data_IF_418410592424
#
_entry.id   IF_418410592424
#
_cell.length_a   1.000
_cell.length_b   1.000
_cell.length_c   1.000
_cell.angle_alpha   90.00
_cell.angle_beta   90.00
_cell.angle_gamma   90.00
#
_symmetry.space_group_name_H-M   'P 1'
#
loop_
_entity.id
_entity.type
_entity.pdbx_description
1 polymer ?
#
# COMPACT_ATOMS: atom_id res chain seq x y z
N UNK A 1 -66.77 -4.49 -38.47
CA UNK A 1 -67.00 -2.79 -38.56
C UNK A 1 -65.63 -2.49 -39.62
N UNK A 2 -66.42 -1.95 -40.44
CA UNK A 2 -65.63 -1.10 -41.80
C UNK A 2 -64.38 -1.61 -42.36
N UNK A 3 -64.25 -2.02 -43.53
CA UNK A 3 -63.94 -2.11 -44.71
C UNK A 3 -63.77 -0.68 -45.10
N UNK A 4 -62.60 -0.59 -46.09
CA UNK A 4 -62.79 -0.93 -47.36
C UNK A 4 -61.04 -0.43 -48.17
N UNK A 5 -60.59 -0.53 -49.15
CA UNK A 5 -61.20 -0.76 -50.38
C UNK A 5 -60.16 -1.58 -51.05
N UNK A 6 -60.28 -2.22 -52.38
CA UNK A 6 -59.95 -2.73 -53.18
C UNK A 6 -59.55 -2.55 -54.74
N UNK A 7 -58.40 -2.18 -55.46
CA UNK A 7 -58.78 -2.21 -56.48
C UNK A 7 -57.80 -3.23 -57.50
N UNK A 8 -57.73 -4.12 -58.18
CA UNK A 8 -58.59 -4.33 -59.84
C UNK A 8 -57.02 -3.91 -60.65
N UNK A 9 -57.02 -4.49 -61.79
CA UNK A 9 -57.24 -5.23 -62.62
C UNK A 9 -56.59 -6.02 -63.65
N UNK A 10 -56.70 -7.69 -64.07
CA UNK A 10 -57.04 -7.86 -65.52
C UNK A 10 -55.76 -8.02 -66.16
N UNK A 11 -55.47 -8.82 -66.87
CA UNK A 11 -55.23 -9.45 -68.36
C UNK A 11 -53.78 -9.07 -68.95
N UNK A 12 -53.29 -9.49 -70.21
CA UNK A 12 -54.02 -10.51 -71.14
C UNK A 12 -52.53 -11.23 -71.86
N UNK A 13 -53.18 -12.50 -71.97
CA UNK A 13 -52.74 -13.79 -73.17
C UNK A 13 -51.83 -13.24 -73.84
N UNK A 14 -50.63 -13.82 -74.73
CA UNK A 14 -50.86 -13.90 -75.79
C UNK A 14 -48.97 -14.84 -76.18
N UNK A 15 -49.55 -15.78 -77.09
CA UNK A 15 -48.47 -16.93 -77.43
C UNK A 15 -46.99 -16.24 -78.13
N UNK A 16 -46.13 -16.83 -78.38
CA UNK A 16 -46.01 -17.81 -79.30
C UNK A 16 -44.27 -18.52 -79.22
N UNK A 17 -44.46 -19.47 -79.61
CA UNK A 17 -43.04 -20.92 -79.70
C UNK A 17 -42.17 -19.72 -80.71
N UNK A 18 -40.69 -20.64 -80.22
CA UNK A 18 -39.82 -21.24 -80.73
C UNK A 18 -38.14 -21.34 -80.69
N UNK A 19 -37.64 -22.57 -80.48
CA UNK A 19 -36.35 -23.16 -80.78
C UNK A 19 -35.32 -22.52 -79.64
N UNK A 20 -34.90 -24.14 -79.06
CA UNK A 20 -33.38 -24.37 -79.30
C UNK A 20 -32.31 -23.05 -78.53
N UNK A 21 -31.69 -23.76 -77.26
CA UNK A 21 -30.31 -23.76 -77.36
C UNK A 21 -30.80 -25.26 -75.85
N UNK A 22 -29.56 -26.20 -75.91
CA UNK A 22 -29.44 -26.93 -74.68
C UNK A 22 -27.90 -25.93 -73.46
N UNK A 23 -28.23 -26.40 -72.67
CA UNK A 23 -27.48 -26.29 -71.85
C UNK A 23 -27.29 -27.24 -70.19
N UNK A 24 -26.65 -28.25 -70.56
CA UNK A 24 -26.87 -28.45 -69.23
C UNK A 24 -25.74 -28.51 -68.53
N UNK A 25 -26.22 -28.54 -67.25
CA UNK A 25 -25.54 -28.22 -66.32
C UNK A 25 -25.58 -29.29 -65.07
N UNK A 26 -24.81 -30.03 -64.97
CA UNK A 26 -24.79 -31.46 -63.91
C UNK A 26 -24.14 -30.39 -62.95
N UNK A 27 -25.13 -30.13 -61.65
CA UNK A 27 -24.67 -30.10 -60.05
C UNK A 27 -23.97 -31.11 -59.55
N UNK A 28 -22.84 -31.44 -59.65
CA UNK A 28 -21.87 -32.15 -58.77
C UNK A 28 -21.81 -31.68 -57.15
N UNK A 29 -22.58 -32.54 -56.16
CA UNK A 29 -22.55 -32.37 -55.20
C UNK A 29 -21.62 -32.64 -54.31
N UNK A 30 -20.39 -31.94 -53.88
CA UNK A 30 -19.23 -32.11 -53.49
C UNK A 30 -19.48 -32.12 -52.00
N UNK A 31 -20.11 -32.91 -51.24
CA UNK A 31 -19.97 -33.44 -49.58
C UNK A 31 -18.65 -33.12 -49.08
N UNK A 32 -18.58 -32.14 -48.74
CA UNK A 32 -17.20 -31.45 -47.97
C UNK A 32 -17.09 -32.19 -46.29
N UNK A 33 -16.06 -33.07 -46.33
CA UNK A 33 -15.81 -33.34 -44.62
C UNK A 33 -15.55 -32.29 -44.34
N UNK A 34 -16.02 -31.70 -43.08
CA UNK A 34 -15.30 -30.78 -42.29
C UNK A 34 -14.91 -31.57 -41.16
N UNK A 35 -13.48 -31.73 -41.62
CA UNK A 35 -12.71 -32.74 -40.28
C UNK A 35 -13.07 -31.25 -39.10
N UNK A 36 -13.32 -31.64 -37.63
CA UNK A 36 -13.26 -30.80 -36.97
C UNK A 36 -11.59 -30.18 -36.43
N UNK A 37 -11.57 -29.23 -37.11
CA UNK A 37 -10.20 -28.73 -36.63
C UNK A 37 -9.87 -28.25 -35.57
N UNK A 38 -8.90 -29.78 -34.80
CA UNK A 38 -8.14 -29.44 -33.47
C UNK A 38 -7.79 -27.77 -33.50
N UNK A 39 -8.51 -26.78 -32.63
CA UNK A 39 -8.40 -25.47 -32.39
C UNK A 39 -7.03 -25.93 -31.88
N UNK A 40 -5.20 -26.05 -32.02
CA UNK A 40 -4.41 -25.85 -31.06
C UNK A 40 -4.45 -24.67 -30.27
N UNK A 41 -4.97 -24.85 -28.95
CA UNK A 41 -4.84 -23.51 -28.06
C UNK A 41 -3.35 -23.38 -28.04
N UNK A 42 -2.42 -22.78 -29.07
CA UNK A 42 -1.13 -22.29 -28.94
C UNK A 42 -1.15 -21.33 -27.58
N UNK A 43 -0.58 -22.26 -26.48
CA UNK A 43 -0.41 -21.73 -24.85
C UNK A 43 0.41 -20.40 -25.52
N UNK A 44 -0.30 -18.80 -25.65
CA UNK A 44 0.12 -17.83 -25.42
C UNK A 44 1.74 -18.21 -24.62
N UNK A 45 2.81 -17.11 -25.31
CA UNK A 45 4.39 -17.45 -24.88
C UNK A 45 3.99 -16.97 -23.58
N UNK A 46 4.47 -17.25 -22.06
CA UNK A 46 3.89 -16.86 -21.03
C UNK A 46 5.15 -15.57 -21.00
N UNK A 47 4.68 -14.30 -20.87
CA UNK A 47 5.41 -13.02 -21.01
C UNK A 47 6.85 -13.48 -19.60
N UNK A 48 7.82 -13.45 -20.12
CA UNK A 48 9.13 -13.25 -19.20
C UNK A 48 9.11 -12.02 -18.99
N UNK A 49 9.33 -11.59 -18.13
CA UNK A 49 9.86 -9.77 -17.91
C UNK A 49 10.66 -9.98 -16.43
N UNK A 50 11.15 -8.99 -16.82
CA UNK A 50 12.48 -8.93 -15.63
C UNK A 50 12.50 -7.31 -15.05
N UNK A 51 12.33 -7.28 -13.68
CA UNK A 51 11.99 -6.01 -12.97
C UNK A 51 13.11 -5.85 -11.84
N UNK A 52 13.70 -4.55 -11.66
CA UNK A 52 14.64 -4.02 -10.69
C UNK A 52 13.89 -3.79 -9.42
N UNK A 53 14.68 -4.33 -8.45
CA UNK A 53 14.70 -3.55 -6.84
C UNK A 53 16.04 -2.93 -6.15
N UNK A 54 15.43 -1.74 -5.87
CA UNK A 54 16.55 -0.69 -5.45
C UNK A 54 16.03 -0.17 -4.20
N UNK A 55 16.97 0.44 -3.26
CA UNK A 55 16.57 0.90 -2.04
C UNK A 55 17.55 1.39 -1.56
N UNK A 56 17.19 2.98 -0.34
CA UNK A 56 18.28 3.46 0.30
C UNK A 56 19.31 4.54 -0.43
N UNK A 57 19.01 4.52 -1.64
CA UNK A 57 19.97 4.65 -2.93
C UNK A 57 20.75 6.44 -2.19
N UNK A 58 19.78 7.06 -1.42
CA UNK A 58 20.28 8.35 -1.49
C UNK A 58 20.08 8.70 -0.12
N UNK A 59 21.14 8.86 0.18
CA UNK A 59 22.18 9.00 2.27
C UNK A 59 22.22 10.19 2.16
N UNK A 60 22.56 11.14 1.34
CA UNK A 60 23.02 12.84 0.68
C UNK A 60 22.57 12.69 -0.50
N UNK A 61 22.96 14.62 -0.63
CA UNK A 61 22.79 15.33 -1.67
C UNK A 61 24.27 14.41 -2.91
N UNK A 62 24.82 14.25 -1.82
CA UNK A 62 26.07 13.48 -2.90
C UNK A 62 25.76 12.19 -3.83
N UNK A 63 24.90 11.55 -3.23
CA UNK A 63 24.40 10.17 -3.44
C UNK A 63 23.71 10.31 -5.24
N UNK A 64 23.14 11.72 -5.24
CA UNK A 64 21.99 12.12 -6.61
C UNK A 64 22.83 11.55 -8.17
N UNK A 65 24.02 11.86 -7.99
CA UNK A 65 24.60 11.42 -9.67
C UNK A 65 24.82 10.18 -9.41
N UNK A 66 25.14 9.42 -8.88
CA UNK A 66 25.42 8.33 -8.44
C UNK A 66 23.88 7.05 -8.75
N UNK A 67 22.82 7.70 -7.92
CA UNK A 67 21.53 6.97 -8.01
C UNK A 67 21.24 7.63 -9.44
N UNK A 68 21.03 8.78 -9.99
CA UNK A 68 20.86 8.55 -11.88
C UNK A 68 21.33 7.81 -12.58
N UNK A 69 22.96 7.82 -12.48
CA UNK A 69 23.64 6.90 -13.05
C UNK A 69 22.86 5.00 -13.06
N UNK A 70 22.80 5.06 -11.81
CA UNK A 70 21.66 3.78 -11.46
C UNK A 70 20.44 3.81 -12.49
N UNK A 71 19.79 4.29 -11.84
CA UNK A 71 18.66 4.38 -13.24
C UNK A 71 19.07 4.44 -14.49
N UNK A 72 19.58 5.21 -14.96
CA UNK A 72 19.96 5.27 -16.80
C UNK A 72 20.49 3.55 -16.71
N UNK A 73 21.58 3.15 -16.32
CA UNK A 73 22.15 1.70 -15.92
C UNK A 73 20.72 0.77 -16.39
N UNK A 74 19.55 0.84 -15.26
CA UNK A 74 18.54 0.20 -15.14
C UNK A 74 17.66 0.38 -16.64
N UNK A 75 17.88 1.58 -16.91
CA UNK A 75 17.00 1.88 -18.22
C UNK A 75 17.54 1.36 -19.79
N UNK A 76 19.32 1.32 -19.67
CA UNK A 76 19.57 0.23 -20.72
C UNK A 76 19.26 -0.78 -20.86
N UNK A 77 19.09 -1.41 -19.78
CA UNK A 77 18.57 -3.30 -19.68
C UNK A 77 17.02 -2.66 -20.78
N UNK A 78 16.82 -4.01 -21.60
CA UNK A 78 15.79 -3.72 -22.65
C UNK A 78 14.56 -4.63 -21.51
N UNK A 79 15.05 -5.92 -21.01
CA UNK A 79 14.45 -6.95 -20.35
C UNK A 79 13.60 -6.40 -19.55
N UNK A 80 14.07 -5.52 -18.35
CA UNK A 80 13.66 -4.74 -17.33
C UNK A 80 12.06 -3.77 -17.94
N UNK A 81 11.14 -4.44 -16.57
CA UNK A 81 9.90 -4.01 -17.61
C UNK A 81 9.39 -2.83 -16.37
N UNK A 82 10.00 -2.78 -15.04
CA UNK A 82 9.86 -1.58 -14.54
C UNK A 82 10.63 -1.61 -12.99
N UNK A 83 10.98 -0.88 -12.32
CA UNK A 83 12.18 -1.25 -10.85
C UNK A 83 10.97 -0.47 -9.76
N UNK A 84 11.35 -0.81 -9.00
CA UNK A 84 10.71 -0.48 -7.38
C UNK A 84 11.96 0.08 -6.68
N UNK A 85 11.48 0.72 -6.00
CA UNK A 85 12.61 1.92 -5.19
C UNK A 85 11.28 1.98 -3.63
N UNK A 86 12.75 0.80 -2.99
CA UNK A 86 11.96 0.36 -1.37
C UNK A 86 12.50 0.89 -0.39
N UNK A 87 11.54 2.39 -0.48
CA UNK A 87 11.77 3.52 1.02
C UNK A 87 13.23 3.78 0.77
N UNK A 88 13.17 4.83 2.05
CA UNK A 88 14.70 5.57 2.27
C UNK A 88 15.03 6.21 1.09
N UNK A 89 14.31 7.04 0.60
CA UNK A 89 14.07 8.12 -0.72
C UNK A 89 15.41 9.32 0.40
N UNK A 90 15.77 8.94 1.57
CA UNK A 90 16.42 10.01 2.38
C UNK A 90 17.32 9.24 3.09
N UNK A 91 18.49 9.81 4.05
CA UNK A 91 19.12 9.01 5.57
C UNK A 91 18.02 9.49 6.57
N UNK A 92 17.98 8.33 7.50
CA UNK A 92 17.53 9.32 8.84
C UNK A 92 17.78 10.20 9.25
N UNK A 93 19.01 11.24 8.82
CA UNK A 93 19.81 12.31 8.99
C UNK A 93 19.79 13.74 8.61
N UNK A 94 18.99 13.18 6.76
CA UNK A 94 18.62 13.96 6.55
C UNK A 94 17.10 14.73 6.49
N UNK A 95 17.33 16.09 6.95
CA UNK A 95 16.08 17.27 7.55
C UNK A 95 14.64 16.60 6.38
N UNK A 96 13.41 16.17 7.16
CA UNK A 96 12.44 16.10 5.91
C UNK A 96 11.50 17.44 6.07
N UNK A 97 12.73 18.05 4.82
CA UNK A 97 12.24 19.23 4.59
C UNK A 97 11.11 18.86 3.37
N UNK A 98 10.33 19.89 2.54
CA UNK A 98 9.23 19.53 1.37
C UNK A 98 10.19 19.53 0.04
N UNK A 99 11.79 20.18 0.13
CA UNK A 99 12.36 20.75 -0.78
C UNK A 99 13.25 19.55 -1.43
N UNK A 100 13.32 18.35 0.12
CA UNK A 100 14.27 17.80 -0.43
C UNK A 100 13.65 16.56 -0.89
N UNK A 101 12.12 16.30 -0.65
CA UNK A 101 11.37 15.67 -1.28
C UNK A 101 10.87 15.87 -2.84
N UNK A 102 10.76 16.81 -3.22
CA UNK A 102 11.11 17.48 -4.41
C UNK A 102 12.01 17.21 -5.01
N UNK A 103 12.84 17.35 -4.74
CA UNK A 103 14.47 17.20 -5.44
C UNK A 103 14.52 16.00 -5.74
N UNK A 104 14.11 14.69 -4.52
CA UNK A 104 14.20 13.15 -4.91
C UNK A 104 12.92 12.64 -5.92
N UNK A 105 11.87 13.32 -5.82
CA UNK A 105 10.81 13.20 -6.72
C UNK A 105 11.01 13.30 -8.59
N UNK A 106 11.75 13.96 -8.50
CA UNK A 106 12.10 14.78 -9.65
C UNK A 106 13.78 13.99 -10.30
N UNK A 107 14.50 13.30 -9.10
CA UNK A 107 15.46 12.52 -9.83
C UNK A 107 14.61 11.09 -9.95
N UNK A 108 13.84 10.86 -8.84
CA UNK A 108 13.00 9.51 -9.47
C UNK A 108 12.02 9.50 -11.09
N UNK A 109 11.64 10.42 -11.38
CA UNK A 109 10.76 10.92 -12.43
C UNK A 109 11.88 10.78 -13.76
N UNK A 110 13.12 11.01 -13.55
CA UNK A 110 14.20 10.47 -14.30
C UNK A 110 14.02 8.84 -14.87
N UNK A 111 13.64 8.66 -14.24
CA UNK A 111 13.93 6.73 -14.90
C UNK A 111 13.69 6.40 -15.93
N UNK A 112 14.03 5.84 -16.70
CA UNK A 112 13.23 5.43 -17.96
C UNK A 112 12.51 4.43 -18.20
N UNK A 113 12.94 3.35 -17.54
CA UNK A 113 11.46 2.41 -16.73
C UNK A 113 10.10 3.24 -16.06
N UNK A 114 9.28 2.64 -16.02
CA UNK A 114 8.06 2.45 -14.93
C UNK A 114 8.62 2.65 -13.50
N UNK A 115 9.03 3.57 -12.42
CA UNK A 115 8.90 3.48 -11.33
C UNK A 115 7.93 3.44 -10.20
N UNK A 116 7.95 2.32 -9.52
CA UNK A 116 7.29 2.12 -8.50
C UNK A 116 7.42 2.74 -7.07
N UNK A 117 7.79 3.65 -6.37
CA UNK A 117 7.96 3.95 -4.89
C UNK A 117 7.20 3.63 -3.94
N UNK A 118 7.79 2.53 -2.92
CA UNK A 118 7.50 2.58 -1.47
C UNK A 118 7.89 2.82 -0.73
N UNK A 119 7.07 3.53 0.90
CA UNK A 119 7.85 4.27 1.57
C UNK A 119 8.66 3.54 2.71
N UNK A 120 9.49 4.19 3.06
CA UNK A 120 10.87 3.44 4.24
C UNK A 120 10.29 4.41 5.00
N UNK A 121 10.86 3.57 6.35
CA UNK A 121 11.30 4.33 7.59
C UNK A 121 11.66 6.25 7.86
N UNK A 122 12.74 6.11 6.92
CA UNK A 122 13.51 7.14 6.83
C UNK A 122 13.03 8.43 5.90
N UNK A 123 11.43 7.88 5.44
CA UNK A 123 10.85 8.77 4.43
C UNK A 123 9.73 9.59 5.45
N UNK A 124 9.48 9.22 6.43
CA UNK A 124 7.79 10.11 7.13
C UNK A 124 8.95 9.28 8.71
N UNK A 125 8.47 8.23 9.40
CA UNK A 125 8.60 7.79 10.53
C UNK A 125 9.51 8.02 11.29
N UNK A 126 10.97 8.65 11.19
CA UNK A 126 11.87 9.07 11.52
C UNK A 126 11.93 10.47 11.65
N UNK A 127 10.89 11.32 11.19
CA UNK A 127 11.11 12.64 10.75
C UNK A 127 10.90 13.53 12.32
N UNK A 128 10.48 12.64 13.09
CA UNK A 128 9.88 13.48 14.23
C UNK A 128 11.82 13.59 15.40
N UNK A 129 12.81 12.50 15.03
CA UNK A 129 14.23 12.86 15.38
C UNK A 129 14.83 14.48 14.79
N UNK A 130 15.72 14.75 16.36
CA UNK A 130 15.96 15.67 16.43
C UNK A 130 17.12 16.13 14.85
N UNK A 131 17.83 14.64 14.41
CA UNK A 131 18.36 14.90 13.19
C UNK A 131 17.74 15.15 11.30
N UNK A 132 16.60 14.69 11.85
CA UNK A 132 15.98 14.43 10.86
C UNK A 132 14.76 16.34 10.81
N UNK A 133 14.98 16.76 12.00
CA UNK A 133 14.37 18.39 11.65
C UNK A 133 13.00 18.59 12.27
N UNK A 134 12.93 16.87 13.68
CA UNK A 134 11.93 17.16 14.57
C UNK A 134 10.17 17.55 14.02
N UNK A 135 10.63 17.25 12.96
CA UNK A 135 8.89 17.39 11.83
C UNK A 135 8.04 16.21 12.32
N UNK A 136 6.48 16.95 12.13
CA UNK A 136 5.70 15.33 13.08
C UNK A 136 5.47 14.51 12.32
N UNK A 137 5.98 13.17 12.36
CA UNK A 137 5.78 11.98 10.99
C UNK A 137 4.47 11.24 10.73
N UNK A 138 3.21 11.82 11.23
CA UNK A 138 2.12 11.61 10.09
C UNK A 138 2.12 12.43 9.65
N UNK A 139 1.90 13.94 9.45
CA UNK A 139 2.01 15.16 9.11
C UNK A 139 3.12 14.67 7.63
N UNK A 140 4.27 14.42 7.41
CA UNK A 140 5.30 13.98 6.51
C UNK A 140 4.65 12.67 5.70
N UNK A 141 4.03 12.02 6.41
CA UNK A 141 3.07 10.51 5.48
C UNK A 141 2.21 11.17 5.25
N UNK A 142 1.79 12.52 5.10
CA UNK A 142 0.26 13.19 4.36
C UNK A 142 1.05 13.86 3.34
N UNK A 143 2.34 14.33 3.83
CA UNK A 143 2.89 15.35 2.72
C UNK A 143 3.09 14.21 1.59
N UNK A 144 4.10 12.78 1.71
CA UNK A 144 4.16 12.01 0.81
C UNK A 144 2.74 11.30 -0.11
N UNK A 145 1.75 11.14 0.66
CA UNK A 145 0.54 11.03 -0.02
C UNK A 145 -0.55 12.16 -0.82
N UNK A 146 0.19 13.44 -0.36
CA UNK A 146 -0.33 14.63 -1.19
C UNK A 146 0.66 15.18 -2.46
N UNK A 147 2.02 14.12 -1.96
CA UNK A 147 3.28 14.07 -3.30
C UNK A 147 3.08 13.02 -4.14
N UNK A 148 4.16 12.51 -3.18
CA UNK A 148 4.63 11.21 -4.36
C UNK A 148 3.51 9.76 -4.60
N UNK A 149 2.57 9.89 -4.09
CA UNK A 149 1.86 9.26 -3.94
C UNK A 149 -0.07 9.79 -4.29
N UNK A 150 0.14 10.79 -5.32
CA UNK A 150 -1.06 11.50 -5.59
C UNK A 150 -1.47 10.77 -6.29
N UNK A 151 -0.94 10.26 -7.60
CA UNK A 151 -1.32 10.06 -8.81
C UNK A 151 -1.48 8.19 -8.61
N UNK A 152 -2.43 8.01 -9.98
CA UNK A 152 -3.18 6.52 -10.21
C UNK A 152 -1.75 6.22 -11.21
N UNK A 153 -0.95 6.63 -11.32
CA UNK A 153 -0.05 6.01 -12.23
C UNK A 153 1.65 6.06 -11.66
N UNK A 154 2.52 5.18 -12.41
CA UNK A 154 3.99 5.02 -11.55
C UNK A 154 4.79 6.13 -11.95
N UNK A 155 5.84 6.69 -11.11
CA UNK A 155 6.89 7.62 -11.36
C UNK A 155 7.22 6.80 -13.06
N UNK A 156 8.57 8.23 -13.71
CA UNK A 156 9.11 7.38 -14.79
C UNK A 156 8.53 7.94 -16.18
N UNK A 157 9.41 7.63 -17.03
CA UNK A 157 9.11 8.25 -18.42
C UNK A 157 8.37 7.35 -19.44
N UNK A 158 8.02 6.18 -18.41
CA UNK A 158 7.32 5.15 -19.21
C UNK A 158 6.50 3.93 -18.32
N UNK A 159 5.23 5.14 -17.28
CA UNK A 159 4.83 4.95 -16.30
C UNK A 159 3.55 3.95 -16.43
N UNK A 160 3.36 3.02 -15.46
CA UNK A 160 2.31 2.37 -15.83
C UNK A 160 1.21 2.59 -14.83
N UNK A 161 -0.40 1.79 -14.58
CA UNK A 161 -1.52 2.04 -14.26
C UNK A 161 -1.27 1.60 -12.75
N UNK A 162 -1.47 2.05 -11.78
CA UNK A 162 -1.18 1.71 -10.55
C UNK A 162 -2.99 1.72 -9.83
N UNK A 163 -3.31 0.85 -8.89
CA UNK A 163 -4.55 0.70 -8.29
C UNK A 163 -4.05 1.08 -7.03
N UNK A 164 -4.72 1.81 -6.32
CA UNK A 164 -4.25 2.58 -4.52
C UNK A 164 -5.28 1.80 -3.67
N UNK A 165 -5.21 1.25 -2.38
CA UNK A 165 -6.02 1.35 -1.44
C UNK A 165 -7.14 2.76 -1.06
N UNK A 166 -6.82 4.00 -1.13
CA UNK A 166 -7.42 4.88 -1.30
C UNK A 166 -8.41 4.85 -2.16
N UNK A 167 -8.36 3.58 -3.49
CA UNK A 167 -9.94 3.68 -4.42
C UNK A 167 -10.90 3.33 -3.61
N UNK A 168 -10.54 2.20 -2.45
CA UNK A 168 -11.52 1.85 -1.16
C UNK A 168 -12.14 3.29 -0.42
N UNK A 169 -13.48 3.26 -0.32
CA UNK A 169 -14.20 3.82 0.18
C UNK A 169 -13.65 4.24 1.76
N UNK A 170 -13.53 3.29 2.69
CA UNK A 170 -12.77 3.18 3.95
C UNK A 170 -11.86 3.43 4.13
N UNK A 171 -10.86 3.29 3.07
CA UNK A 171 -9.75 3.67 2.89
C UNK A 171 -9.06 4.41 2.20
N UNK A 172 -9.40 5.83 2.04
CA UNK A 172 -9.43 6.83 1.45
C UNK A 172 -7.79 7.61 1.35
N UNK A 173 -7.81 7.96 2.69
CA UNK A 173 -6.34 8.48 2.94
C UNK A 173 -5.34 7.81 2.87
N UNK A 174 -5.36 6.13 2.75
CA UNK A 174 -4.12 5.12 2.45
C UNK A 174 -3.92 5.34 0.55
N UNK A 175 -3.20 6.18 0.73
CA UNK A 175 -2.82 6.64 -0.99
C UNK A 175 -1.48 5.34 -0.89
N UNK A 176 -0.28 5.62 0.27
CA UNK A 176 0.89 4.36 -0.15
C UNK A 176 0.52 3.56 -0.64
N UNK A 177 -0.22 2.65 -0.54
CA UNK A 177 -0.36 1.01 -0.61
C UNK A 177 -1.13 0.84 -1.93
N UNK A 178 -0.03 0.25 -2.97
CA UNK A 178 -0.25 0.14 -4.40
C UNK A 178 -0.58 -1.13 -4.48
N UNK A 179 -1.37 -1.52 -6.06
CA UNK A 179 -1.49 -2.63 -6.53
C UNK A 179 -1.32 -2.32 -7.65
N UNK A 180 -0.54 -3.38 -8.85
CA UNK A 180 -0.72 -3.23 -10.41
C UNK A 180 -0.58 -5.02 -10.66
N UNK A 181 -0.29 -5.09 -11.86
CA UNK A 181 -0.44 -6.64 -12.63
C UNK A 181 0.67 -6.87 -13.54
N UNK A 182 1.46 -7.54 -13.81
CA UNK A 182 1.94 -7.66 -15.18
C UNK A 182 2.04 -9.23 -15.56
N UNK A 183 1.62 -9.52 -16.67
CA UNK A 183 1.44 -10.57 -16.68
C UNK A 183 0.13 -11.47 -16.02
N UNK A 184 0.74 -12.40 -15.18
CA UNK A 184 -0.41 -13.12 -14.76
C UNK A 184 0.70 -13.14 -13.11
N UNK A 185 1.35 -12.04 -12.63
CA UNK A 185 1.79 -11.82 -11.28
C UNK A 185 1.31 -10.49 -11.28
N UNK A 186 -0.01 -10.31 -9.89
CA UNK A 186 0.12 -9.50 -9.25
C UNK A 186 0.89 -9.08 -8.18
N UNK A 187 1.63 -7.72 -8.14
CA UNK A 187 2.34 -6.52 -6.89
C UNK A 187 1.61 -5.65 -6.32
N UNK A 188 2.15 -6.10 -5.08
CA UNK A 188 0.91 -5.23 -3.68
C UNK A 188 2.63 -4.14 -3.17
N UNK A 189 2.78 -3.35 -3.05
CA UNK A 189 3.14 -2.67 -2.65
C UNK A 189 2.33 -1.94 -1.35
N UNK A 190 3.39 -2.01 -0.13
CA UNK A 190 2.62 -1.69 1.45
C UNK A 190 3.67 -0.66 2.26
N UNK A 191 3.11 0.46 3.05
CA UNK A 191 3.76 1.28 3.61
C UNK A 191 3.45 0.48 5.22
N UNK A 192 5.37 -0.44 5.11
CA UNK A 192 5.27 -1.03 6.71
C UNK A 192 6.78 -0.89 7.12
N UNK A 193 7.25 -0.38 7.30
CA UNK A 193 8.28 0.91 7.60
C UNK A 193 8.91 -0.13 8.59
N UNK A 194 10.53 -0.12 8.89
CA UNK A 194 11.34 -0.32 9.80
C UNK A 194 11.67 0.32 10.95
N UNK A 195 11.99 -0.20 11.93
CA UNK A 195 12.23 -1.59 12.47
C UNK A 195 11.34 -2.50 13.11
N UNK A 196 10.28 -1.50 13.38
CA UNK A 196 9.36 -2.01 14.63
C UNK A 196 7.74 -1.54 13.59
N UNK A 197 7.58 -1.47 12.50
CA UNK A 197 6.51 -0.91 11.43
C UNK A 197 5.88 0.32 12.32
N UNK A 198 6.46 1.09 12.40
CA UNK A 198 6.63 2.56 13.57
C UNK A 198 5.28 2.40 15.10
N UNK A 199 5.69 1.29 15.30
CA UNK A 199 4.81 1.41 16.24
C UNK A 199 5.66 1.64 17.94
N UNK A 200 4.46 2.72 18.35
CA UNK A 200 5.68 2.87 20.14
C UNK A 200 5.38 2.40 21.28
N UNK A 201 6.26 2.16 21.84
CA UNK A 201 6.20 2.15 22.88
C UNK A 201 5.84 3.20 23.98
N UNK A 202 5.03 4.13 23.49
CA UNK A 202 4.75 5.49 24.93
C UNK A 202 3.65 4.98 25.46
N UNK A 203 3.12 5.39 26.58
CA UNK A 203 1.56 5.09 27.18
C UNK A 203 0.48 5.67 26.21
N UNK A 204 -0.60 5.18 26.01
CA UNK A 204 -1.79 5.70 24.93
C UNK A 204 -2.05 4.77 23.70
N UNK A 205 -2.70 5.18 22.74
CA UNK A 205 -3.29 4.95 21.54
C UNK A 205 -2.05 4.81 20.25
N UNK A 206 -2.18 4.15 19.76
CA UNK A 206 -0.85 3.53 18.46
C UNK A 206 -2.04 4.29 17.31
N UNK A 207 -2.44 5.24 17.33
CA UNK A 207 -3.90 5.24 16.01
C UNK A 207 -3.20 5.38 15.01
N UNK A 208 -2.06 5.96 14.77
CA UNK A 208 -1.60 5.83 13.33
C UNK A 208 -1.40 4.14 12.54
N UNK A 209 -0.28 3.82 13.75
CA UNK A 209 -0.26 2.13 13.64
C UNK A 209 -1.36 1.40 13.42
N UNK A 210 -1.98 1.44 14.61
CA UNK A 210 -3.29 0.55 14.73
C UNK A 210 -4.38 1.10 13.43
N UNK A 211 -4.76 1.74 12.64
CA UNK A 211 -5.21 1.97 11.65
C UNK A 211 -4.67 1.40 10.42
N UNK A 212 -3.35 2.04 10.18
CA UNK A 212 -2.28 1.42 8.92
C UNK A 212 -2.86 0.17 9.25
N UNK A 213 -2.31 -0.40 10.37
CA UNK A 213 -2.69 -2.25 10.05
C UNK A 213 -3.55 -2.71 9.58
N UNK A 214 -4.89 -1.83 10.27
CA UNK A 214 -6.69 -2.54 9.53
C UNK A 214 -6.28 -2.31 7.83
N UNK A 215 -5.69 -1.09 7.60
CA UNK A 215 -5.75 -0.89 6.28
C UNK A 215 -4.51 -1.69 5.53
N UNK A 216 -3.98 -1.85 5.81
CA UNK A 216 -2.93 -3.10 5.00
C UNK A 216 -3.29 -4.59 5.41
N UNK A 217 -3.53 -4.94 6.37
CA UNK A 217 -4.33 -6.35 6.22
C UNK A 217 -5.60 -6.37 5.58
N UNK A 218 -6.42 -5.59 5.13
CA UNK A 218 -7.24 -5.14 4.36
C UNK A 218 -6.95 -5.29 3.05
N UNK A 219 -6.13 -4.68 2.75
CA UNK A 219 -5.54 -4.61 1.12
C UNK A 219 -4.83 -5.59 0.55
N UNK A 220 -3.81 -6.69 1.85
CA UNK A 220 -3.75 -7.89 1.20
C UNK A 220 -4.17 -8.79 1.35
N UNK A 221 -5.52 -9.36 2.18
CA UNK A 221 -6.65 -9.99 1.76
C UNK A 221 -7.23 -9.44 0.25
N UNK A 222 -7.57 -8.76 0.28
CA UNK A 222 -8.32 -8.50 -1.42
C UNK A 222 -7.26 -8.15 -2.10
N UNK A 223 -6.07 -8.29 -2.03
CA UNK A 223 -5.07 -8.50 -3.34
C UNK A 223 -5.25 -10.26 -3.34
N UNK A 224 -5.17 -10.91 -2.55
CA UNK A 224 -5.36 -12.51 -2.53
C UNK A 224 -6.22 -12.73 -3.50
N UNK A 225 -8.12 -12.43 -2.93
CA UNK A 225 -8.72 -12.65 -3.83
C UNK A 225 -8.77 -11.92 -4.96
N UNK A 226 -8.18 -10.87 -5.74
CA UNK A 226 -8.07 -10.12 -6.62
C UNK A 226 -7.39 -10.97 -7.48
N UNK A 227 -6.21 -11.36 -7.00
CA UNK A 227 -5.45 -12.58 -7.73
C UNK A 227 -6.19 -14.13 -8.06
N UNK A 228 -6.99 -14.36 -7.24
CA UNK A 228 -7.72 -16.18 -7.50
C UNK A 228 -8.82 -15.22 -8.31
N UNK A 229 -9.61 -13.87 -8.63
CA UNK A 229 -10.56 -13.72 -9.14
C UNK A 229 -9.91 -13.60 -11.46
N UNK A 230 -8.49 -13.49 -10.83
CA UNK A 230 -8.00 -13.07 -12.65
C UNK A 230 -6.79 -14.15 -12.28
N UNK A 231 -7.32 -15.21 -11.80
CA UNK A 231 -5.90 -16.49 -12.29
C UNK A 231 -4.88 -16.19 -12.14
N UNK A 232 -4.59 -15.67 -11.38
CA UNK A 232 -2.76 -15.20 -11.12
C UNK A 232 -2.24 -15.99 -10.65
N UNK A 233 -0.96 -16.81 -11.49
CA UNK A 233 0.22 -17.40 -11.05
C UNK A 233 1.02 -17.47 -9.85
N UNK A 234 1.02 -15.73 -9.09
CA UNK A 234 1.91 -15.14 -8.47
C UNK A 234 1.62 -13.79 -7.64
N UNK A 235 1.89 -14.31 -6.59
CA UNK A 235 1.63 -12.20 -5.73
C UNK A 235 3.19 -11.76 -5.25
N UNK A 236 3.53 -10.75 -5.65
CA UNK A 236 4.91 -10.56 -4.90
C UNK A 236 3.98 -9.25 -4.15
N UNK A 237 4.72 -8.90 -2.93
CA UNK A 237 4.47 -8.47 -2.03
C UNK A 237 5.64 -7.74 -1.79
N UNK A 238 5.93 -6.24 -1.37
CA UNK A 238 6.76 -5.48 -1.20
C UNK A 238 6.63 -4.40 -0.44
N UNK A 239 8.05 -4.19 0.58
CA UNK A 239 7.89 -3.09 1.87
C UNK A 239 8.91 -2.80 2.55
N UNK A 240 9.70 -2.37 2.93
CA UNK A 240 10.68 -1.65 3.19
C UNK A 240 11.02 -2.19 4.51
N UNK A 241 10.32 -2.63 5.40
CA UNK A 241 10.55 -3.28 6.84
C UNK A 241 10.74 -4.70 6.86
N UNK A 242 11.89 -4.93 7.36
CA UNK A 242 12.01 -6.52 8.09
C UNK A 242 11.56 -6.58 8.96
N UNK A 243 10.63 -7.51 8.58
CA UNK A 243 9.55 -8.12 9.39
C UNK A 243 9.85 -9.28 10.44
N UNK A 244 11.16 -9.62 10.47
CA UNK A 244 11.60 -11.16 11.35
C UNK A 244 10.75 -12.00 11.12
N UNK A 245 10.41 -12.86 10.15
CA UNK A 245 9.77 -13.79 9.87
C UNK A 245 9.61 -14.71 10.81
N UNK A 246 10.65 -15.21 11.42
CA UNK A 246 10.84 -16.36 12.54
C UNK A 246 10.12 -15.72 14.15
N UNK A 247 10.90 -14.50 14.77
CA UNK A 247 10.38 -14.00 15.44
C UNK A 247 8.68 -13.63 15.75
N UNK A 248 7.69 -14.52 15.37
CA UNK A 248 6.74 -14.94 15.37
C UNK A 248 5.69 -15.06 16.81
N UNK A 249 5.34 -13.63 17.44
CA UNK A 249 4.72 -14.04 18.66
C UNK A 249 4.00 -15.13 19.17
N UNK A 250 3.88 -16.16 20.04
CA UNK A 250 2.60 -17.11 20.41
C UNK A 250 2.01 -16.35 21.38
N UNK A 251 0.45 -16.00 21.55
CA UNK A 251 0.36 -16.51 22.68
C UNK A 251 0.49 -17.50 24.16
N UNK A 252 1.91 -17.09 24.69
CA UNK A 252 2.52 -17.95 25.86
C UNK A 252 1.36 -18.51 26.73
N UNK A 253 0.80 -19.37 26.73
CA UNK A 253 -0.33 -19.91 28.12
C UNK A 253 0.49 -19.53 29.55
N UNK A 254 1.63 -19.10 29.36
CA UNK A 254 2.25 -18.96 30.47
C UNK A 254 3.10 -17.90 30.86
N UNK A 255 2.67 -16.59 30.02
CA UNK A 255 3.61 -15.83 30.06
C UNK A 255 3.72 -14.82 31.74
N UNK A 256 2.96 -15.01 32.46
CA UNK A 256 2.89 -14.79 33.72
C UNK A 256 4.16 -15.71 34.33
N UNK A 257 4.76 -16.50 34.09
CA UNK A 257 5.63 -17.57 34.54
C UNK A 257 6.83 -16.71 34.46
N UNK A 258 6.96 -15.85 33.47
CA UNK A 258 8.66 -15.31 33.36
C UNK A 258 8.61 -13.66 33.88
N UNK A 259 8.95 -14.42 35.25
CA UNK A 259 9.61 -12.46 35.68
C UNK A 259 11.00 -12.15 35.37
N UNK A 260 10.91 -11.04 35.10
CA UNK A 260 12.09 -10.09 34.22
C UNK A 260 12.63 -10.16 32.59
N UNK A 261 11.67 -10.54 31.93
CA UNK A 261 11.78 -10.04 30.69
C UNK A 261 10.40 -9.33 29.92
N UNK A 262 10.15 -8.51 29.82
CA UNK A 262 8.90 -8.08 28.85
C UNK A 262 9.60 -8.08 27.23
N UNK A 263 8.53 -9.14 26.76
CA UNK A 263 9.29 -9.21 25.54
C UNK A 263 8.94 -7.89 24.81
N UNK A 264 9.36 -6.76 24.04
CA UNK A 264 9.50 -6.06 23.32
C UNK A 264 8.13 -6.75 22.36
N UNK A 265 6.93 -5.46 21.95
CA UNK A 265 5.86 -6.27 21.08
C UNK A 265 6.24 -6.03 19.77
N UNK A 266 6.19 -7.00 19.09
CA UNK A 266 6.04 -7.32 17.65
C UNK A 266 5.12 -6.28 17.37
N UNK A 267 5.83 -5.42 16.22
CA UNK A 267 5.15 -4.26 15.40
C UNK A 267 4.60 -4.98 14.28
N UNK A 268 4.86 -6.46 13.89
CA UNK A 268 5.24 -6.93 12.75
C UNK A 268 3.87 -7.89 12.82
N UNK A 269 3.73 -8.24 13.92
CA UNK A 269 2.66 -9.61 14.29
C UNK A 269 1.15 -9.31 13.13
N UNK A 270 0.55 -8.31 13.42
CA UNK A 270 -0.65 -8.06 12.43
C UNK A 270 -0.18 -8.28 10.84
N UNK A 271 1.12 -7.98 10.94
CA UNK A 271 1.68 -8.12 9.19
C UNK A 271 1.38 -9.45 9.06
N UNK A 272 2.65 -10.16 9.77
CA UNK A 272 2.86 -11.75 9.39
C UNK A 272 1.33 -12.57 9.63
N UNK A 273 0.60 -11.84 9.90
CA UNK A 273 -0.86 -13.04 10.14
C UNK A 273 -1.65 -12.71 8.88
N UNK A 274 -1.22 -11.31 8.61
CA UNK A 274 -2.20 -11.11 7.43
C UNK A 274 -1.39 -11.66 5.73
N UNK A 275 -0.21 -11.96 5.62
CA UNK A 275 0.82 -12.25 5.13
C UNK A 275 0.36 -14.31 5.19
N UNK A 276 0.17 -15.10 6.49
CA UNK A 276 -0.23 -16.34 6.46
C UNK A 276 -1.65 -16.44 6.07
N UNK A 277 -2.48 -15.82 6.23
CA UNK A 277 -3.64 -15.34 5.40
C UNK A 277 -3.71 -14.91 4.07
N UNK A 278 -3.25 -14.62 3.95
CA UNK A 278 -2.86 -14.33 2.27
C UNK A 278 -2.19 -15.47 1.56
N UNK A 279 -1.34 -15.92 2.31
CA UNK A 279 -0.35 -17.17 1.50
C UNK A 279 -1.74 -19.08 1.77
N UNK A 280 -2.89 -18.67 2.57
CA UNK A 280 -4.04 -19.35 2.86
C UNK A 280 -5.35 -19.31 1.39
N UNK A 281 -5.24 -17.94 1.50
CA UNK A 281 -6.59 -17.81 0.75
C UNK A 281 -5.42 -18.17 -1.43
N UNK A 282 -4.64 -17.58 -1.06
CA UNK A 282 -3.79 -17.94 -2.47
C UNK A 282 -2.64 -18.89 -2.44
N UNK A 283 -3.43 -20.01 -3.47
CA UNK A 283 -2.32 -21.31 -3.16
C UNK A 283 -1.10 -21.23 -4.01
N UNK A 284 -1.00 -20.24 -4.48
CA UNK A 284 -0.11 -19.98 -5.69
C UNK A 284 1.36 -19.45 -4.90
N UNK A 285 2.42 -19.53 -5.72
CA UNK A 285 3.79 -18.87 -4.98
C UNK A 285 3.70 -17.34 -4.66
N UNK A 286 3.66 -17.27 -3.20
CA UNK A 286 3.45 -15.80 -2.42
C UNK A 286 4.99 -15.33 -2.71
N UNK A 287 5.73 -14.40 -3.05
CA UNK A 287 7.00 -13.33 -2.68
C UNK A 287 6.93 -12.54 -1.55
N UNK A 288 7.70 -12.19 -0.33
CA UNK A 288 7.51 -11.46 0.40
C UNK A 288 9.05 -10.22 -0.24
N UNK A 289 9.29 -9.66 -0.85
CA UNK A 289 10.31 -8.82 -0.97
C UNK A 289 10.81 -7.63 0.03
N UNK A 290 11.75 -7.38 0.87
CA UNK A 290 12.06 -6.89 1.44
C UNK A 290 13.53 -5.96 1.67
N UNK A 291 13.88 -4.87 2.37
CA UNK A 291 15.26 -4.57 2.47
C UNK A 291 15.78 -5.02 4.02
N UNK A 292 16.80 -5.75 3.93
CA UNK A 292 17.78 -6.13 4.93
C UNK A 292 18.73 -5.40 5.53
N UNK A 293 18.76 -5.03 6.72
CA UNK A 293 19.60 -4.12 6.97
C UNK A 293 21.37 -4.63 7.46
N UNK A 294 21.18 -6.04 7.63
CA UNK A 294 21.85 -6.72 7.26
C UNK A 294 23.20 -7.00 6.57
N UNK A 295 24.33 -6.78 6.09
CA UNK A 295 25.33 -6.90 5.20
C UNK A 295 25.50 -8.25 4.46
N UNK A 296 24.80 -8.84 3.78
CA UNK A 296 24.70 -9.93 3.10
C UNK A 296 25.97 -10.23 2.32
N UNK A 297 26.79 -11.37 2.36
CA UNK A 297 27.87 -11.52 1.27
C UNK A 297 27.21 -11.58 -0.17
N UNK A 298 26.32 -11.82 0.01
CA UNK A 298 25.43 -12.54 -1.50
C UNK A 298 24.42 -11.32 -1.96
N UNK A 299 24.53 -10.33 -1.23
CA UNK A 299 23.29 -9.22 -1.16
C UNK A 299 22.34 -9.05 -1.14
N UNK A 300 21.79 -10.53 -0.90
CA UNK A 300 20.28 -11.39 -0.94
C UNK A 300 20.12 -12.14 0.12
N UNK A 301 19.74 -12.77 0.41
CA UNK A 301 18.69 -13.83 1.02
C UNK A 301 17.79 -14.54 0.65
N UNK A 302 17.27 -15.72 0.47
CA UNK A 302 16.10 -16.52 -0.27
C UNK A 302 16.01 -17.38 0.58
N UNK A 303 14.91 -17.55 1.32
CA UNK A 303 14.33 -18.68 2.56
C UNK A 303 12.61 -18.61 2.42
N UNK A 304 12.18 -19.61 3.24
CA UNK A 304 10.26 -20.07 3.56
C UNK A 304 10.62 -20.00 4.98
N UNK A 305 10.69 -18.74 5.99
CA UNK A 305 10.55 -18.67 7.50
C UNK A 305 9.58 -18.47 8.15
N UNK A 306 8.15 -18.43 7.76
CA UNK A 306 7.00 -17.77 7.76
C UNK A 306 6.53 -18.74 8.32
N UNK A 307 5.72 -19.07 9.53
CA UNK A 307 4.97 -20.11 10.09
C UNK A 307 3.85 -19.21 10.48
N UNK A 308 2.94 -20.17 10.31
CA UNK A 308 1.24 -20.18 11.44
C UNK A 308 1.17 -19.85 12.49
N UNK A 309 0.07 -19.36 13.63
CA UNK A 309 -0.33 -20.36 14.72
C UNK A 309 -0.29 -21.26 15.23
N UNK A 310 0.05 -22.30 14.48
CA UNK A 310 0.20 -23.99 14.98
C UNK A 310 1.62 -24.45 14.42
N UNK A 311 2.35 -23.25 14.07
CA UNK A 311 3.93 -23.45 14.28
C UNK A 311 4.44 -24.45 13.04
N UNK A 312 3.62 -24.73 12.04
CA UNK A 312 3.26 -24.73 10.71
C UNK A 312 4.00 -24.10 9.75
N UNK A 313 4.86 -24.75 9.02
CA UNK A 313 5.94 -23.88 7.74
C UNK A 313 4.17 -23.00 6.99
N UNK A 314 4.57 -21.99 6.49
CA UNK A 314 4.17 -21.46 5.07
C UNK A 314 4.43 -21.99 3.96
N UNK A 315 4.47 -22.54 3.41
CA UNK A 315 5.29 -23.60 2.34
C UNK A 315 5.01 -22.64 0.74
N UNK A 316 4.39 -21.83 0.40
CA UNK A 316 4.01 -21.26 -0.59
C UNK A 316 4.12 -19.97 -0.84
N UNK A 317 5.03 -18.80 0.54
CA UNK A 317 5.54 -18.04 1.09
C UNK A 317 7.47 -18.01 0.73
N UNK A 318 7.96 -17.24 0.11
CA UNK A 318 8.88 -16.85 -0.40
C UNK A 318 9.39 -15.68 0.38
N UNK A 319 10.38 -15.53 1.18
CA UNK A 319 11.38 -14.26 1.34
C UNK A 319 12.64 -13.87 0.23
N UNK A 320 12.13 -13.26 0.04
CA UNK A 320 13.46 -12.06 -0.72
C UNK A 320 14.27 -10.90 -0.14
N UNK A 321 14.80 -11.26 1.10
CA UNK A 321 15.57 -10.12 2.03
C UNK A 321 16.95 -9.40 0.98
N UNK A 322 17.09 -8.50 0.38
CA UNK A 322 17.79 -7.74 0.05
C UNK A 322 18.72 -6.70 0.86
N UNK A 323 20.30 -6.71 0.53
CA UNK A 323 21.29 -6.23 1.30
C UNK A 323 22.45 -5.88 0.57
N UNK A 324 22.30 -5.30 -0.83
CA UNK A 324 23.42 -4.65 -1.84
C UNK A 324 24.93 -4.44 -1.34
N UNK A 325 25.67 -4.53 -1.37
CA UNK A 325 27.09 -4.40 -1.21
C UNK A 325 27.20 -2.72 -0.99
N UNK A 326 27.20 -1.91 -2.46
CA UNK A 326 27.10 -0.74 -2.61
C UNK A 326 26.04 -0.51 -3.39
N UNK A 327 24.86 0.13 -2.67
CA UNK A 327 23.19 0.37 -3.14
C UNK A 327 23.41 1.22 -4.36
N UNK A 328 24.33 2.43 -4.30
CA UNK A 328 24.57 3.60 -5.24
C UNK A 328 25.16 2.43 -6.53
N UNK A 329 25.88 1.22 -6.71
CA UNK A 329 26.22 0.67 -7.57
C UNK A 329 25.96 -0.87 -7.83
N UNK A 330 24.82 -1.15 -7.38
CA UNK A 330 24.11 -2.46 -7.65
C UNK A 330 23.08 -2.50 -6.97
N UNK A 331 21.95 -3.06 -8.08
CA UNK A 331 20.57 -3.16 -8.05
C UNK A 331 20.79 -5.03 -8.17
N UNK A 332 18.83 -5.24 -7.23
CA UNK A 332 19.01 -6.80 -7.65
C UNK A 332 17.58 -6.67 -8.61
N UNK A 333 17.69 -8.06 -9.50
CA UNK A 333 17.24 -7.94 -10.64
C UNK A 333 16.63 -9.29 -10.71
N UNK A 334 15.41 -9.50 -10.79
CA UNK A 334 14.11 -10.55 -10.59
C UNK A 334 13.79 -10.76 -11.93
N UNK A 335 14.23 -11.95 -12.36
CA UNK A 335 13.48 -12.54 -13.64
C UNK A 335 12.23 -13.41 -13.50
N UNK A 336 11.13 -13.01 -13.74
CA UNK A 336 9.41 -13.67 -13.34
C UNK A 336 9.94 -14.74 -14.71
N UNK A 337 9.71 -16.17 -14.72
CA UNK A 337 9.61 -17.19 -15.55
C UNK A 337 8.17 -18.05 -14.86
N UNK A 338 6.87 -18.01 -14.90
CA UNK A 338 6.05 -18.80 -14.51
C UNK A 338 5.96 -20.05 -14.66
N UNK A 339 6.30 -20.29 -16.25
CA UNK A 339 6.59 -21.22 -16.18
C UNK A 339 7.77 -22.61 -15.59
N UNK A 340 8.40 -21.63 -14.54
CA UNK A 340 9.45 -22.51 -13.85
C UNK A 340 8.98 -22.95 -12.63
N UNK A 341 9.84 -23.61 -12.00
CA UNK A 341 9.45 -23.13 -10.46
C UNK A 341 11.10 -23.83 -9.74
N UNK A 342 10.70 -22.78 -8.87
CA UNK A 342 10.47 -21.17 -8.24
C UNK A 342 10.17 -20.52 -9.99
N UNK A 343 9.53 -19.72 -9.80
CA UNK A 343 9.31 -18.88 -10.79
C UNK A 343 9.63 -17.82 -10.80
N UNK A 344 10.68 -17.45 -9.79
CA UNK A 344 11.12 -15.94 -9.55
C UNK A 344 12.98 -16.21 -9.55
N UNK A 345 13.43 -15.60 -10.70
CA UNK A 345 15.31 -15.92 -10.07
C UNK A 345 15.67 -14.41 -9.68
N UNK A 346 16.95 -14.48 -8.73
CA UNK A 346 17.36 -13.45 -8.25
C UNK A 346 18.92 -13.50 -8.41
N UNK A 347 19.44 -12.17 -9.17
CA UNK A 347 20.66 -11.80 -9.30
C UNK A 347 21.12 -10.38 -9.26
N UNK A 348 22.28 -10.03 -8.58
CA UNK A 348 22.84 -8.53 -8.37
C UNK A 348 23.51 -8.14 -9.12
N UNK A 349 22.76 -7.20 -10.25
CA UNK A 349 23.72 -6.25 -10.82
C UNK A 349 24.39 -5.74 -10.97
N UNK A 350 25.31 -5.20 -11.56
CA UNK A 350 25.87 -3.99 -11.50
C UNK A 350 26.07 -2.54 -12.06
N UNK A 351 26.27 -1.65 -12.16
CA UNK A 351 25.92 -0.49 -12.77
C UNK A 351 27.42 -0.82 -13.79
N UNK A 352 27.61 -0.63 -14.68
CA UNK A 352 28.79 -0.65 -15.76
C UNK A 352 29.73 0.46 -15.43
N UNK A 353 31.05 0.15 -15.81
CA UNK A 353 31.76 0.95 -15.23
C UNK A 353 32.24 2.08 -16.55
N UNK A 354 31.91 1.51 -17.14
CA UNK A 354 31.84 2.36 -18.34
C UNK A 354 30.87 3.90 -18.96
N UNK A 355 29.47 3.45 -17.96
CA UNK A 355 28.53 4.55 -17.71
C UNK A 355 29.00 5.74 -16.77
N UNK A 356 29.46 7.20 -17.52
CA UNK A 356 30.08 8.09 -17.10
C UNK A 356 29.15 8.46 -15.89
N UNK A 357 29.11 9.63 -14.86
CA UNK A 357 28.13 9.99 -14.00
C UNK A 357 27.62 11.20 -15.10
N UNK A 358 26.55 11.34 -14.69
CA UNK A 358 25.73 12.49 -15.02
C UNK A 358 26.10 13.68 -14.99
N UNK A 359 26.38 14.90 -15.43
CA UNK A 359 26.73 16.15 -15.07
C UNK A 359 25.43 16.54 -14.58
N UNK A 360 25.65 16.96 -12.98
CA UNK A 360 25.07 17.89 -12.37
C UNK A 360 24.27 18.67 -13.25
N UNK A 361 22.87 18.62 -13.31
CA UNK A 361 22.15 20.02 -14.36
C UNK A 361 22.64 21.06 -13.39
N UNK A 362 22.82 21.82 -14.20
CA UNK A 362 23.31 23.60 -13.75
C UNK A 362 21.57 23.74 -13.43
N UNK A 363 21.11 23.42 -12.69
CA UNK A 363 19.87 24.39 -11.98
C UNK A 363 20.30 26.07 -11.65
N UNK A 364 19.86 26.59 -12.27
CA UNK A 364 19.58 28.09 -11.73
C UNK A 364 19.64 28.19 -10.47
N UNK A 365 20.98 28.75 -10.05
CA UNK A 365 20.50 29.58 -8.48
C UNK A 365 19.54 29.97 -8.30
N UNK A 366 18.46 29.08 -7.62
CA UNK A 366 17.44 30.43 -6.82
C UNK A 366 17.87 30.67 -5.87
N UNK A 367 18.57 31.73 -6.17
CA UNK A 367 18.97 33.38 -5.88
C UNK A 367 18.23 34.94 -6.52
N UNK A 368 17.71 34.40 -7.22
CA UNK A 368 16.73 35.12 -8.20
C UNK A 368 15.15 34.73 -7.35
N UNK A 369 14.82 35.31 -6.61
CA UNK A 369 13.33 35.17 -5.62
C UNK A 369 14.11 36.68 -5.53
N UNK A 370 14.31 37.77 -6.45
CA UNK A 370 13.93 39.08 -6.31
C UNK A 370 12.36 38.88 -5.06
N UNK A 371 12.72 39.99 -3.39
CA UNK A 371 11.84 39.49 -2.94
C UNK A 371 10.58 40.17 -3.28
N UNK A 372 9.06 39.79 -3.35
CA UNK A 372 7.97 40.38 -4.11
C UNK A 372 8.33 41.81 -3.75
N UNK A 373 8.28 43.33 -4.28
CA UNK A 373 8.42 44.24 -3.82
C UNK A 373 7.16 44.43 -2.35
N UNK A 374 7.77 44.57 -1.72
CA UNK A 374 7.20 45.19 -0.14
C UNK A 374 5.91 45.92 -0.35
N UNK A 375 4.50 45.59 0.13
CA UNK A 375 3.10 46.29 -0.42
C UNK A 375 4.07 47.44 0.41
N UNK A 376 3.49 49.07 -0.73
CA UNK A 376 3.84 50.14 0.10
C UNK A 376 3.28 50.42 1.65
N UNK A 377 3.78 50.69 2.38
CA UNK A 377 3.46 50.89 3.94
C UNK A 377 2.41 51.81 3.88
N UNK A 378 1.19 50.99 4.97
CA UNK A 378 0.00 51.53 4.78
C UNK A 378 0.12 52.97 5.61
N UNK A 379 -0.77 54.53 4.58
CA UNK A 379 -0.56 55.37 5.46
C UNK A 379 -0.51 55.65 6.89
N UNK A 380 -0.35 56.34 7.85
CA UNK A 380 -0.07 56.19 9.44
C UNK A 380 -1.39 56.04 9.79
N UNK A 381 -2.25 55.81 10.30
CA UNK A 381 -3.34 55.92 11.09
C UNK A 381 -2.99 56.95 12.10
N UNK A 382 -3.59 58.43 12.05
CA UNK A 382 -3.39 59.34 12.78
C UNK A 382 -3.52 58.94 14.04
N UNK A 383 -2.96 58.77 15.32
CA UNK A 383 -2.88 58.33 16.33
C UNK A 383 -4.39 58.81 17.28
N UNK A 384 -4.69 57.99 17.72
CA UNK A 384 -6.07 58.50 18.27
C UNK A 384 -5.43 58.30 20.13
N UNK A 385 -5.83 59.25 20.27
CA UNK A 385 -5.86 60.41 21.42
C UNK A 385 -6.64 59.25 22.68
N UNK A 386 -5.75 59.12 23.97
CA UNK A 386 -6.00 58.66 25.12
C UNK A 386 -8.09 58.57 25.73
N UNK A 387 -8.35 57.55 26.29
CA UNK A 387 -9.14 57.01 26.67
C UNK A 387 -9.75 58.04 27.01
N UNK A 388 -10.66 58.88 27.57
CA UNK A 388 -11.58 59.38 28.75
C UNK A 388 -12.19 60.25 28.09
N UNK A 389 -13.52 59.81 27.97
CA UNK A 389 -14.84 61.04 28.09
C UNK A 389 -16.02 59.69 27.94
N UNK A 390 -16.90 59.67 28.46
CA UNK A 390 -18.22 58.81 28.22
C UNK A 390 -18.72 59.80 27.63
N UNK A 391 -20.26 59.82 26.60
CA UNK A 391 -20.88 60.87 26.57
C UNK A 391 -21.92 59.67 27.48
N UNK A 392 -23.27 60.99 27.78
CA UNK A 392 -24.10 60.64 28.66
C UNK A 392 -25.83 59.91 27.56
N UNK A 393 -26.19 59.11 28.54
CA UNK A 393 -27.42 57.81 28.29
C UNK A 393 -28.33 58.89 27.75
N UNK A 394 -29.24 58.45 26.76
CA UNK A 394 -30.29 59.00 26.35
C UNK A 394 -31.89 58.05 27.28
N UNK A 395 -32.73 58.42 26.82
CA UNK A 395 -33.97 58.22 27.85
C UNK A 395 -34.37 56.70 27.23
N UNK A 396 -35.43 56.40 28.01
CA UNK A 396 -36.19 54.87 28.21
C UNK A 396 -37.46 55.32 27.70
N UNK A 397 -38.36 55.18 26.98
CA UNK A 397 -39.92 55.46 26.63
C UNK A 397 -40.35 54.48 27.78
N UNK A 398 -41.94 54.77 28.42
CA UNK A 398 -42.25 54.32 29.47
C UNK A 398 -43.22 53.44 29.24
N UNK A 399 -43.13 52.55 30.69
CA UNK A 399 -43.53 50.57 30.79
C UNK A 399 -45.20 51.13 30.80
N UNK A 400 -46.18 50.59 31.16
CA UNK A 400 -47.47 50.48 30.89
C UNK A 400 -47.26 49.59 31.90
N UNK A 401 -48.38 49.24 32.97
CA UNK A 401 -48.39 49.18 34.54
C UNK A 401 -48.50 47.58 34.41
N UNK A 402 -47.83 46.83 35.52
CA UNK A 402 -48.59 45.21 35.90
C UNK A 402 -49.40 45.10 37.03
N UNK A 403 -50.49 44.72 37.38
CA UNK A 403 -51.39 45.02 39.23
C UNK A 403 -50.51 44.14 39.96
N UNK A 404 -50.47 44.49 41.34
CA UNK A 404 -50.64 44.23 42.78
C UNK A 404 -50.43 43.21 42.49
N UNK A 405 -49.65 42.37 43.81
CA UNK A 405 -49.88 42.14 44.95
C UNK A 405 -48.40 42.03 45.97
N UNK A 406 -48.71 42.34 46.87
CA UNK A 406 -47.92 42.54 48.48
C UNK A 406 -46.81 41.35 49.20
N UNK A 407 -46.23 42.22 49.40
CA UNK A 407 -45.39 41.27 50.98
C UNK A 407 -44.62 40.27 51.25
N UNK A 408 -43.54 40.15 51.70
CA UNK A 408 -42.88 40.85 53.19
C UNK A 408 -41.65 40.74 52.97
N UNK A 409 -40.97 41.33 54.19
CA UNK A 409 -39.34 41.40 54.65
C UNK A 409 -38.94 40.33 55.13
N UNK A 410 -37.40 39.97 54.72
CA UNK A 410 -36.52 39.48 55.68
C UNK A 410 -34.70 39.49 55.06
N UNK A 411 -34.20 39.90 55.81
CA UNK A 411 -32.48 40.45 55.90
C UNK A 411 -31.92 38.78 56.10
N UNK A 412 -30.76 38.94 55.75
CA UNK A 412 -30.13 37.70 55.65
C UNK A 412 -28.30 37.47 55.12
N UNK A 413 -27.29 37.65 55.90
CA UNK A 413 -26.07 38.07 54.76
C UNK A 413 -25.85 36.67 54.64
N UNK A 414 -24.69 36.27 54.26
CA UNK A 414 -23.62 35.34 54.10
C UNK A 414 -23.66 33.86 53.55
N UNK A 415 -23.18 33.70 52.13
CA UNK A 415 -23.29 32.39 51.20
C UNK A 415 -21.76 31.83 51.25
N UNK A 416 -21.36 31.09 51.96
CA UNK A 416 -19.64 30.41 52.34
C UNK A 416 -20.00 29.09 51.22
N UNK A 417 -19.62 28.37 50.37
CA UNK A 417 -19.21 27.10 49.91
C UNK A 417 -19.90 26.45 48.56
N UNK A 418 -18.57 25.75 47.84
CA UNK A 418 -19.17 24.49 47.60
C UNK A 418 -19.68 24.03 45.93
N UNK A 419 -18.39 24.02 45.51
CA UNK A 419 -18.69 23.00 44.19
C UNK A 419 -19.62 22.90 43.30
N UNK A 420 -19.50 22.83 42.08
CA UNK A 420 -20.30 21.91 40.99
C UNK A 420 -19.68 20.87 40.67
N UNK A 421 -20.19 19.49 40.61
CA UNK A 421 -20.29 18.30 39.54
C UNK A 421 -20.98 18.69 38.46
N UNK A 422 -20.59 18.79 37.19
CA UNK A 422 -21.01 18.60 35.93
C UNK A 422 -21.62 16.76 35.37
N UNK A 423 -22.84 16.76 35.44
CA UNK A 423 -23.05 15.30 35.21
C UNK A 423 -23.29 15.37 33.42
N UNK A 424 -23.04 13.95 32.84
CA UNK A 424 -23.11 13.79 31.50
C UNK A 424 -24.43 13.41 31.11
N UNK A 425 -25.27 13.51 30.01
CA UNK A 425 -26.75 12.76 30.25
C UNK A 425 -26.51 11.63 29.10
N UNK A 426 -26.90 10.35 29.71
CA UNK A 426 -27.45 8.74 28.60
C UNK A 426 -28.56 9.51 27.61
N UNK A 427 -28.86 8.16 26.61
CA UNK A 427 -28.53 7.19 26.63
C UNK A 427 -28.77 6.68 25.42
N UNK A 428 -28.67 6.04 24.20
CA UNK A 428 -29.64 5.03 23.76
C UNK A 428 -28.46 3.86 22.95
N UNK A 429 -29.62 2.69 23.54
CA UNK A 429 -29.05 1.45 23.80
C UNK A 429 -29.43 0.76 22.25
N UNK A 430 -28.93 -0.09 21.53
CA UNK A 430 -29.20 -1.08 20.38
C UNK A 430 -28.58 -2.63 21.07
N UNK A 431 -29.24 -3.26 21.91
CA UNK A 431 -28.41 -4.66 22.18
C UNK A 431 -29.35 -5.80 20.84
N UNK A 432 -27.97 -6.34 20.35
CA UNK A 432 -28.52 -7.55 19.54
C UNK A 432 -27.76 -8.76 20.80
N UNK A 433 -28.29 -10.00 20.93
CA UNK A 433 -28.04 -10.90 21.92
C UNK A 433 -27.36 -11.84 21.32
N UNK A 434 -26.10 -12.58 21.40
CA UNK A 434 -26.23 -14.40 20.63
C UNK A 434 -26.92 -15.45 21.37
N UNK A 435 -27.61 -15.69 20.64
CA UNK A 435 -27.91 -17.25 20.70
C UNK A 435 -26.85 -18.42 21.23
N UNK A 436 -27.91 -18.75 22.41
CA UNK A 436 -27.28 -20.14 23.13
C UNK A 436 -27.48 -21.29 22.34
N UNK A 437 -26.11 -22.01 22.23
CA UNK A 437 -26.19 -23.31 21.74
C UNK A 437 -25.50 -24.09 22.86
N UNK A 438 -26.63 -25.33 23.58
CA UNK A 438 -26.13 -26.38 24.45
C UNK A 438 -25.87 -27.47 23.49
N UNK A 439 -25.00 -27.96 24.50
CA UNK A 439 -24.14 -29.01 24.08
C UNK A 439 -24.25 -30.47 23.51
N UNK A 440 -23.16 -31.04 23.22
CA UNK A 440 -23.55 -32.52 23.51
C UNK A 440 -22.19 -33.42 23.27
N UNK A 441 -21.42 -34.04 24.41
CA UNK A 441 -20.29 -35.15 23.76
C UNK A 441 -20.82 -36.15 23.95
N UNK A 442 -19.85 -36.64 23.71
CA UNK A 442 -19.32 -38.63 23.47
C UNK A 442 -18.79 -39.39 21.94
N UNK A 443 -17.51 -39.96 22.33
CA UNK A 443 -16.60 -40.82 21.62
C UNK A 443 -15.58 -41.47 22.02
N UNK A 444 -15.86 -42.63 22.48
CA UNK A 444 -14.45 -42.91 23.19
C UNK A 444 -14.15 -44.31 22.40
N UNK A 445 -12.73 -44.82 22.60
CA UNK A 445 -12.23 -45.96 22.42
C UNK A 445 -11.38 -46.20 21.22
N UNK A 446 -10.44 -47.77 21.07
CA UNK A 446 -9.16 -47.49 21.96
C UNK A 446 -7.51 -47.23 21.02
N UNK A 447 -6.84 -47.42 21.76
CA UNK A 447 -5.97 -47.84 22.68
C UNK A 447 -4.90 -49.00 21.98
N UNK A 448 -4.05 -49.19 21.51
CA UNK A 448 -2.72 -49.73 21.32
C UNK A 448 -1.27 -49.66 21.70
N UNK A 449 -0.54 -50.34 22.75
CA UNK A 449 0.15 -50.14 23.95
C UNK A 449 1.43 -49.84 22.92
N UNK A 450 3.01 -49.89 23.77
CA UNK A 450 4.00 -49.50 23.49
C UNK A 450 5.10 -50.51 23.46
N UNK A 451 6.02 -50.08 22.35
CA UNK A 451 7.48 -49.99 22.12
C UNK A 451 8.44 -49.39 22.46
N UNK A 452 9.19 -50.45 23.60
CA UNK A 452 10.61 -49.67 23.84
C UNK A 452 12.14 -50.17 23.64
N UNK A 453 12.80 -48.47 23.96
CA UNK A 453 14.22 -48.68 23.38
C UNK A 453 15.08 -48.52 22.42
N UNK A 454 16.46 -48.14 22.76
CA UNK A 454 16.94 -47.65 23.70
C UNK A 454 17.91 -46.32 22.94
N UNK A 455 18.46 -45.37 23.84
CA UNK A 455 19.48 -44.41 24.18
C UNK A 455 20.50 -44.33 23.48
N UNK A 456 21.75 -43.64 23.10
CA UNK A 456 22.63 -43.57 22.66
C UNK A 456 22.94 -41.70 22.82
N UNK A 457 24.29 -41.73 23.72
CA UNK A 457 24.92 -40.58 24.08
C UNK A 457 26.03 -40.69 23.05
N UNK A 458 26.82 -39.49 22.80
CA UNK A 458 28.22 -39.52 22.39
C UNK A 458 28.01 -37.29 22.64
N UNK A 459 29.05 -37.51 23.73
CA UNK A 459 29.76 -36.28 23.68
C UNK A 459 31.27 -36.91 23.10
N UNK A 460 31.81 -35.87 22.16
CA UNK A 460 33.28 -35.03 22.70
C UNK A 460 33.87 -34.49 21.72
N UNK A 461 33.95 -33.13 21.65
CA UNK A 461 35.10 -32.52 21.10
C UNK A 461 36.11 -32.58 21.66
N UNK A 462 37.21 -32.38 20.84
CA UNK A 462 38.15 -31.30 21.25
C UNK A 462 38.13 -29.95 20.47
#
# INVERSE_FOLDING_TARGET
MRSTDAYARHASSGHRRSRGAALAIALVAAVSLALPGRASFAKESEPRYSFAVIGGTLQSPADEAQTQRLLEAIGRESDISFIVYDGNLKSGKEACRDSLFATRQALLEMSKPALVFIPGQHDWADCGTEEAGGYDPVERLDLLRQTLFADTSSMGQNPIPLVRESEVSRFRTYRENVRWQVGDTVFVGLNVPGPNNHFLYAGGRNGEFEDRVIANAFWLDHAAEYAKRHNARAIVVLLQGDFDPERYERPERFAWLRFGRKAKRDGFLEFKRSLVKLAETFHGPVVVIHQDNDRMHAGFMIDQPLRNDKGDLVTNLTRIAFAPRNPQNQWIQIDADLAKRPPFRVSVQNVPKSLPLPVAPTLPSHNEYTAPPMPPSMPAVPGSAPASELPPILPEPPRAPSPDSSNDNDAGSTSNGTTYRYVPPDATTGAYAPASGTAQPSGVYPGIGPGTNPASSVQRRP
#
